data_IF_638720930361
#
_entry.id   IF_638720930361
#
_cell.length_a   1.000
_cell.length_b   1.000
_cell.length_c   1.000
_cell.angle_alpha   90.00
_cell.angle_beta   90.00
_cell.angle_gamma   90.00
#
_symmetry.space_group_name_H-M   'P 1'
#
loop_
_entity.id
_entity.type
_entity.pdbx_description
1 polymer ?
#
# COMPACT_ATOMS: atom_id res chain seq x y z
N UNK A 1 -0.44 -25.00 -11.72
CA UNK A 1 0.51 -24.50 -10.87
C UNK A 1 -0.31 -23.79 -10.11
N UNK A 2 -0.62 -22.54 -11.05
CA UNK A 2 -1.44 -21.68 -10.20
C UNK A 2 -2.59 -21.73 -9.36
N UNK A 3 -3.40 -23.26 -9.38
CA UNK A 3 -4.30 -23.32 -8.56
C UNK A 3 -3.96 -23.98 -7.28
N UNK A 4 -2.37 -24.96 -6.98
CA UNK A 4 -1.98 -24.60 -5.57
C UNK A 4 -1.72 -23.89 -5.01
N UNK A 5 -0.95 -22.86 -5.83
CA UNK A 5 -0.52 -21.95 -4.72
C UNK A 5 -1.88 -21.19 -4.43
N UNK A 6 -2.68 -20.59 -5.32
CA UNK A 6 -3.92 -19.88 -4.70
C UNK A 6 -4.49 -20.50 -3.93
N UNK A 7 -4.62 -22.06 -3.72
CA UNK A 7 -5.63 -22.60 -2.47
C UNK A 7 -4.45 -22.66 -1.13
N UNK A 8 -2.86 -22.52 -1.33
CA UNK A 8 -1.93 -22.57 -0.30
C UNK A 8 -2.04 -21.05 0.76
N UNK A 9 -2.14 -20.05 -0.44
CA UNK A 9 -2.33 -18.64 -0.13
C UNK A 9 -3.34 -18.62 0.76
N UNK A 10 -4.67 -19.13 0.31
CA UNK A 10 -6.22 -18.85 0.65
C UNK A 10 -6.09 -19.87 2.04
N UNK A 11 -5.47 -20.55 2.22
CA UNK A 11 -5.70 -21.56 3.43
C UNK A 11 -4.79 -21.08 4.38
N UNK A 12 -3.58 -20.65 4.22
CA UNK A 12 -2.58 -19.87 5.21
C UNK A 12 -3.02 -18.53 5.32
N UNK A 13 -3.14 -17.44 4.81
CA UNK A 13 -4.43 -16.66 4.96
C UNK A 13 -5.59 -17.11 6.43
N UNK A 14 -6.41 -17.76 5.18
CA UNK A 14 -7.52 -18.49 6.82
C UNK A 14 -6.78 -18.40 7.94
N UNK A 15 -5.92 -19.38 8.11
CA UNK A 15 -5.79 -19.77 9.04
C UNK A 15 -4.74 -18.83 10.06
N UNK A 16 -4.46 -17.52 9.58
CA UNK A 16 -3.65 -16.96 9.91
C UNK A 16 -4.52 -15.64 10.72
N UNK A 17 -5.57 -15.51 9.90
CA UNK A 17 -7.13 -14.50 10.20
C UNK A 17 -7.76 -15.41 11.33
N UNK A 18 -7.85 -17.13 11.31
CA UNK A 18 -8.74 -17.11 12.46
C UNK A 18 -7.42 -17.50 14.05
N UNK A 19 -6.59 -17.82 13.31
CA UNK A 19 -5.41 -17.23 15.06
C UNK A 19 -5.18 -16.05 15.62
N UNK A 20 -5.12 -15.47 14.90
CA UNK A 20 -5.13 -13.71 14.99
C UNK A 20 -6.61 -13.69 15.84
N UNK A 21 -7.26 -13.79 14.86
CA UNK A 21 -8.93 -13.47 15.73
C UNK A 21 -9.03 -14.01 17.04
N UNK A 22 -9.13 -15.34 17.14
CA UNK A 22 -9.11 -16.56 18.23
C UNK A 22 -8.11 -15.55 19.61
N UNK A 23 -6.78 -15.17 19.52
CA UNK A 23 -6.07 -14.65 20.39
C UNK A 23 -6.43 -13.34 20.80
N UNK A 24 -7.20 -12.38 20.02
CA UNK A 24 -7.71 -11.13 20.03
C UNK A 24 -8.94 -11.27 20.96
N UNK A 25 -9.83 -12.08 20.38
CA UNK A 25 -11.33 -12.04 21.38
C UNK A 25 -10.68 -12.98 22.67
N UNK A 26 -10.05 -13.78 23.17
CA UNK A 26 -9.45 -14.50 24.44
C UNK A 26 -8.57 -13.11 25.20
N UNK A 27 -8.04 -12.51 24.20
CA UNK A 27 -7.19 -11.15 25.35
C UNK A 27 -8.33 -10.39 25.44
N UNK A 28 -9.69 -9.87 24.88
CA UNK A 28 -10.37 -9.22 25.24
C UNK A 28 -11.61 -9.60 26.39
N UNK A 29 -12.01 -10.84 26.07
CA UNK A 29 -12.09 -11.66 27.48
C UNK A 29 -10.94 -12.24 28.94
N UNK A 30 -10.08 -11.35 29.13
CA UNK A 30 -9.23 -11.42 29.84
C UNK A 30 -8.67 -10.26 30.76
N UNK A 31 -8.79 -8.81 29.92
CA UNK A 31 -8.74 -7.42 30.05
C UNK A 31 -9.69 -7.33 30.78
N UNK A 32 -11.21 -7.48 30.74
CA UNK A 32 -12.09 -7.33 31.51
C UNK A 32 -12.92 -6.25 31.22
N UNK A 33 -14.22 -5.65 31.25
CA UNK A 33 -14.60 -4.63 30.72
C UNK A 33 -14.29 -3.13 31.33
N UNK A 34 -13.29 -2.96 32.28
CA UNK A 34 -12.43 -1.94 32.74
C UNK A 34 -11.57 -1.15 31.54
N UNK A 35 -10.98 -2.32 30.96
CA UNK A 35 -9.58 -2.04 29.51
C UNK A 35 -10.66 -1.36 28.75
N UNK A 36 -12.19 -1.68 28.67
CA UNK A 36 -12.55 -1.34 27.37
C UNK A 36 -13.17 0.56 27.64
N UNK A 37 -13.48 0.66 29.13
CA UNK A 37 -13.86 2.18 29.30
C UNK A 37 -12.64 3.18 28.78
N UNK A 38 -11.43 2.81 28.65
CA UNK A 38 -9.87 3.67 29.21
C UNK A 38 -9.94 3.55 26.98
N UNK A 39 -9.93 2.66 26.30
CA UNK A 39 -9.78 2.89 25.09
C UNK A 39 -10.94 2.80 24.21
N UNK A 40 -11.54 3.72 23.18
CA UNK A 40 -12.73 4.16 22.62
C UNK A 40 -13.21 2.96 22.19
N UNK A 41 -13.91 2.48 22.86
CA UNK A 41 -14.75 1.19 22.27
C UNK A 41 -15.11 0.99 20.48
N UNK A 42 -15.21 2.22 20.09
CA UNK A 42 -14.89 2.15 18.34
C UNK A 42 -13.91 1.88 17.63
N UNK A 43 -12.46 2.35 18.23
CA UNK A 43 -11.49 2.31 17.66
C UNK A 43 -10.91 0.70 17.68
N UNK A 44 -11.24 -0.32 18.86
CA UNK A 44 -11.45 -1.53 19.35
C UNK A 44 -12.35 -2.26 18.22
N UNK A 45 -13.38 -1.76 17.92
CA UNK A 45 -14.10 -2.36 16.98
C UNK A 45 -13.45 -2.64 15.53
N UNK A 46 -13.06 -0.71 15.29
CA UNK A 46 -12.91 -0.90 13.65
C UNK A 46 -11.16 -1.74 14.11
N UNK A 47 -10.26 -1.93 14.72
CA UNK A 47 -9.37 -3.16 14.58
C UNK A 47 -9.77 -3.95 14.29
N UNK A 48 -10.48 -4.78 15.55
CA UNK A 48 -11.06 -6.15 15.37
C UNK A 48 -11.66 -6.49 14.35
N UNK A 49 -12.54 -5.93 13.22
CA UNK A 49 -13.13 -6.38 12.21
C UNK A 49 -12.57 -5.67 10.59
N UNK A 50 -12.17 -4.60 10.77
CA UNK A 50 -11.36 -3.87 8.96
C UNK A 50 -9.80 -4.52 9.29
N UNK A 51 -9.06 -4.49 10.33
CA UNK A 51 -7.73 -5.08 10.97
C UNK A 51 -7.55 -6.19 10.65
N UNK A 52 -8.69 -7.17 10.97
CA UNK A 52 -8.49 -8.57 10.63
C UNK A 52 -8.57 -9.20 9.10
N UNK A 53 -9.69 -7.96 8.49
CA UNK A 53 -10.35 -8.88 7.29
C UNK A 53 -8.43 -8.35 6.62
N UNK A 54 -8.10 -6.72 6.51
CA UNK A 54 -6.89 -6.18 6.14
C UNK A 54 -6.01 -7.14 6.31
N UNK A 55 -5.64 -7.85 7.46
CA UNK A 55 -4.54 -9.32 7.63
C UNK A 55 -4.70 -10.22 6.68
N UNK A 56 -5.63 -10.72 6.54
CA UNK A 56 -6.16 -12.17 5.28
C UNK A 56 -5.91 -11.80 4.09
N UNK A 57 -6.13 -10.41 3.56
CA UNK A 57 -5.83 -9.80 2.40
C UNK A 57 -4.24 -9.65 1.82
N UNK A 58 -3.39 -9.25 3.19
CA UNK A 58 -2.03 -9.01 3.37
C UNK A 58 -1.49 -10.42 3.14
N UNK A 59 -1.66 -11.19 4.15
CA UNK A 59 -1.21 -12.57 3.82
C UNK A 59 -1.33 -13.49 2.59
N UNK A 60 -2.90 -13.49 2.32
CA UNK A 60 -3.20 -14.18 0.93
C UNK A 60 -3.05 -13.64 -0.13
N UNK A 61 -2.76 -12.48 -0.67
CA UNK A 61 -2.84 -11.81 -2.39
C UNK A 61 -1.29 -11.32 -1.69
N UNK A 62 -1.21 -10.40 -0.84
CA UNK A 62 -0.17 -9.74 -1.22
C UNK A 62 1.34 -10.32 -1.70
N UNK A 63 1.52 -11.05 0.22
CA UNK A 63 2.79 -11.80 0.29
C UNK A 63 3.22 -12.83 -0.57
N UNK A 64 2.23 -13.08 -1.13
CA UNK A 64 2.50 -14.41 -2.50
C UNK A 64 3.07 -13.03 -3.98
N UNK A 65 2.35 -12.17 -3.73
CA UNK A 65 2.50 -11.29 -5.40
C UNK A 65 3.65 -10.72 -4.92
N UNK A 66 4.43 -10.22 -3.46
CA UNK A 66 5.34 -9.90 -3.44
C UNK A 66 6.63 -10.90 -3.83
N UNK A 67 6.44 -12.11 -3.43
CA UNK A 67 7.44 -12.73 -4.05
C UNK A 67 7.64 -13.22 -5.51
N UNK A 68 6.05 -13.30 -6.24
CA UNK A 68 6.71 -13.17 -7.67
C UNK A 68 6.70 -12.09 -8.05
N UNK A 69 6.86 -10.79 -7.86
CA UNK A 69 7.07 -9.45 -7.81
C UNK A 69 9.06 -9.83 -7.65
N UNK A 70 9.59 -10.64 -6.89
CA UNK A 70 10.96 -10.19 -7.03
C UNK A 70 11.80 -11.10 -7.72
N UNK A 71 10.85 -12.00 -7.82
CA UNK A 71 11.12 -13.18 -8.35
C UNK A 71 11.44 -13.28 -9.97
N UNK A 72 10.34 -12.86 -10.48
CA UNK A 72 10.37 -12.73 -11.99
C UNK A 72 10.72 -11.56 -12.62
N UNK A 73 10.77 -10.61 -12.32
CA UNK A 73 11.25 -9.52 -13.42
C UNK A 73 12.63 -9.63 -13.51
N UNK A 74 13.63 -10.14 -12.04
CA UNK A 74 15.25 -10.27 -12.12
C UNK A 74 15.35 -11.47 -13.27
N UNK A 75 14.53 -12.17 -13.48
CA UNK A 75 14.51 -13.56 -14.29
C UNK A 75 14.25 -13.42 -15.39
N UNK A 76 13.22 -12.16 -16.04
CA UNK A 76 13.28 -12.13 -17.21
C UNK A 76 14.28 -11.15 -17.68
N UNK A 77 14.42 -10.09 -17.15
CA UNK A 77 15.80 -9.47 -17.14
C UNK A 77 17.00 -10.01 -17.69
N UNK A 78 17.27 -11.05 -17.10
CA UNK A 78 18.39 -12.10 -17.04
C UNK A 78 17.98 -12.68 -18.86
N UNK A 79 16.74 -12.96 -18.64
CA UNK A 79 16.62 -13.94 -20.13
C UNK A 79 16.62 -12.82 -21.21
N UNK A 80 16.06 -11.01 -21.33
CA UNK A 80 16.57 -10.21 -22.01
C UNK A 80 17.91 -10.05 -22.25
N UNK A 81 19.22 -10.03 -21.35
CA UNK A 81 20.07 -9.77 -21.11
C UNK A 81 20.92 -11.03 -22.27
N UNK A 82 20.84 -12.12 -22.27
CA UNK A 82 20.85 -13.46 -22.84
C UNK A 82 20.75 -13.08 -24.52
N UNK A 83 19.12 -12.38 -24.62
CA UNK A 83 19.08 -12.45 -25.85
C UNK A 83 19.75 -10.94 -26.52
N UNK A 84 19.59 -9.74 -26.27
CA UNK A 84 20.53 -8.93 -26.22
C UNK A 84 20.76 -8.42 -25.24
N UNK A 85 22.07 -8.05 -24.72
CA UNK A 85 22.45 -6.63 -23.54
C UNK A 85 21.90 -5.54 -22.96
N UNK A 86 22.33 -5.15 -24.59
CA UNK A 86 21.69 -3.64 -24.66
C UNK A 86 20.35 -3.39 -24.42
N UNK A 87 19.21 -3.99 -25.19
CA UNK A 87 18.29 -3.76 -24.00
C UNK A 87 17.65 -3.96 -22.93
N UNK A 88 18.60 -5.13 -22.33
CA UNK A 88 18.72 -5.46 -20.85
C UNK A 88 19.08 -4.31 -20.17
N UNK A 89 20.20 -3.30 -20.35
CA UNK A 89 20.23 -2.29 -20.08
C UNK A 89 19.76 -1.21 -20.12
N UNK A 90 19.23 -1.02 -21.19
CA UNK A 90 17.55 0.08 -21.44
C UNK A 90 16.59 -0.69 -20.05
N UNK A 91 16.33 -1.52 -20.04
CA UNK A 91 14.91 -2.17 -19.23
C UNK A 91 15.60 -2.34 -18.06
N UNK A 92 16.29 -2.52 -17.43
CA UNK A 92 16.93 -2.76 -16.48
C UNK A 92 16.65 -1.39 -15.43
N UNK A 93 17.13 -0.47 -15.54
CA UNK A 93 16.91 0.89 -14.44
C UNK A 93 15.56 1.23 -14.44
N UNK A 94 14.75 1.08 -15.54
CA UNK A 94 13.24 1.40 -15.44
C UNK A 94 12.77 0.38 -14.52
N UNK A 95 12.89 -1.42 -14.58
CA UNK A 95 12.42 -2.18 -13.39
C UNK A 95 12.64 -1.96 -12.06
N UNK A 96 14.28 -1.69 -11.98
CA UNK A 96 14.96 -1.15 -10.62
C UNK A 96 13.81 0.34 -9.99
N UNK A 97 13.65 0.99 -10.54
CA UNK A 97 13.01 2.64 -10.26
C UNK A 97 11.69 1.80 -10.28
N UNK A 98 10.79 1.06 -11.03
CA UNK A 98 9.59 0.49 -11.10
C UNK A 98 9.69 -0.08 -9.58
N UNK A 99 10.31 -0.84 -9.22
CA UNK A 99 10.24 -1.54 -8.04
C UNK A 99 10.60 -1.07 -6.60
N UNK A 100 11.65 -0.15 -7.00
CA UNK A 100 12.05 0.20 -5.41
C UNK A 100 11.28 1.92 -5.12
N UNK A 101 10.64 3.10 -6.30
CA UNK A 101 10.32 4.09 -6.54
C UNK A 101 9.42 3.98 -5.71
N UNK A 102 8.51 3.17 -5.57
CA UNK A 102 7.40 3.22 -4.03
C UNK A 102 7.62 3.17 -2.90
N UNK A 103 8.36 2.48 -2.85
CA UNK A 103 9.36 1.95 -1.27
C UNK A 103 10.24 2.73 -0.44
N UNK A 104 11.38 3.64 -2.00
CA UNK A 104 12.05 4.73 -1.55
C UNK A 104 11.25 5.50 -1.20
N UNK A 105 10.04 5.95 -2.03
CA UNK A 105 9.32 7.16 -1.64
C UNK A 105 8.60 7.13 -0.25
N UNK A 106 7.89 6.06 -0.20
CA UNK A 106 7.44 5.84 1.07
C UNK A 106 8.15 5.64 2.43
N UNK A 107 9.66 5.45 2.48
CA UNK A 107 10.37 5.83 3.13
C UNK A 107 10.91 6.54 3.53
N UNK A 108 10.64 7.95 2.45
CA UNK A 108 11.15 9.31 2.61
C UNK A 108 9.72 10.08 3.14
N UNK A 109 8.51 9.38 3.02
CA UNK A 109 7.13 10.80 3.20
C UNK A 109 6.82 9.87 4.91
N UNK A 110 7.41 8.57 5.02
CA UNK A 110 6.76 7.46 6.27
C UNK A 110 7.02 8.54 7.81
N UNK A 111 8.01 9.00 7.88
CA UNK A 111 8.22 9.85 8.72
C UNK A 111 7.03 10.76 9.46
N UNK A 112 5.55 11.01 8.49
CA UNK A 112 4.77 11.54 8.30
C UNK A 112 2.77 10.73 8.88
N UNK A 113 3.30 9.31 8.78
CA UNK A 113 2.10 8.59 9.08
C UNK A 113 1.30 8.55 10.36
N UNK A 114 2.16 8.92 11.52
CA UNK A 114 1.98 8.27 13.38
C UNK A 114 0.37 9.94 13.57
N UNK A 115 1.20 11.19 12.71
CA UNK A 115 0.63 12.64 12.48
C UNK A 115 -0.55 12.44 11.81
N UNK A 116 -0.72 12.10 11.23
CA UNK A 116 -1.98 11.99 10.39
C UNK A 116 -3.41 11.13 10.86
N UNK A 117 -3.16 9.77 11.55
CA UNK A 117 -4.43 9.66 12.16
C UNK A 117 -4.18 9.76 13.65
N UNK A 118 -3.76 10.18 14.22
CA UNK A 118 -3.80 10.96 15.64
C UNK A 118 -4.63 12.08 15.32
N UNK A 119 -3.88 13.23 14.56
CA UNK A 119 -5.11 14.47 14.19
C UNK A 119 -6.41 13.96 13.37
N UNK A 120 -6.78 13.04 12.76
CA UNK A 120 -8.36 12.69 12.53
C UNK A 120 -8.65 11.87 13.66
N UNK A 121 -8.41 11.05 15.10
CA UNK A 121 -9.22 10.71 15.94
C UNK A 121 -9.13 11.94 17.12
N UNK A 122 -8.55 12.80 17.16
CA UNK A 122 -8.38 13.65 18.09
C UNK A 122 -9.20 15.11 17.14
N UNK A 123 -9.26 15.32 15.97
CA UNK A 123 -10.49 16.15 15.23
C UNK A 123 -11.88 14.93 15.78
N UNK A 124 -12.40 13.97 15.54
CA UNK A 124 -13.43 13.12 15.81
C UNK A 124 -14.11 13.60 17.28
N UNK A 125 -12.63 13.46 18.60
CA UNK A 125 -13.20 13.63 19.52
C UNK A 125 -13.48 15.00 19.78
N UNK A 126 -12.56 15.77 19.32
CA UNK A 126 -13.00 17.54 19.60
C UNK A 126 -14.57 17.66 18.97
N UNK A 127 -14.97 17.23 17.59
CA UNK A 127 -16.24 17.12 17.12
C UNK A 127 -17.24 16.36 18.29
N UNK A 128 -17.25 15.42 18.43
CA UNK A 128 -18.26 14.91 19.78
C UNK A 128 -17.86 15.85 20.81
N UNK A 129 -16.99 16.55 21.42
CA UNK A 129 -17.13 17.09 22.52
C UNK A 129 -18.11 18.44 21.89
N UNK A 130 -17.68 19.13 21.29
CA UNK A 130 -18.52 19.83 21.15
C UNK A 130 -19.91 19.71 21.19
N UNK A 131 -20.41 18.33 20.20
CA UNK A 131 -21.94 17.97 20.05
C UNK A 131 -22.51 18.16 21.65
N UNK A 132 -21.82 17.52 22.70
CA UNK A 132 -22.11 17.12 23.44
C UNK A 132 -21.98 17.86 24.43
N UNK A 133 -21.04 18.73 24.58
CA UNK A 133 -20.90 20.36 25.54
C UNK A 133 -21.98 21.54 24.92
N UNK A 134 -23.03 21.48 23.87
CA UNK A 134 -23.51 22.39 22.92
C UNK A 134 -24.72 23.00 23.93
N UNK A 135 -24.68 22.51 24.48
CA UNK A 135 -25.80 23.44 25.82
C UNK A 135 -24.92 24.49 26.68
N UNK A 136 -23.94 23.58 26.87
CA UNK A 136 -22.97 24.24 27.38
C UNK A 136 -22.30 26.02 26.93
N UNK A 137 -22.21 25.26 25.54
CA UNK A 137 -21.54 25.75 24.88
C UNK A 137 -22.00 27.54 24.17
N UNK A 138 -23.33 27.16 24.35
CA UNK A 138 -24.25 27.94 23.98
C UNK A 138 -24.80 29.16 25.65
N UNK A 139 -24.85 28.49 26.65
CA UNK A 139 -24.88 29.19 27.62
C UNK A 139 -24.10 29.85 27.88
N UNK A 140 -22.60 30.21 27.40
CA UNK A 140 -21.20 30.94 27.41
C UNK A 140 -21.27 32.07 26.69
N UNK A 141 -21.61 31.66 25.18
CA UNK A 141 -21.67 32.09 24.52
C UNK A 141 -20.21 32.11 23.68
N UNK A 142 -20.06 30.55 23.40
CA UNK A 142 -18.76 30.57 23.25
C UNK A 142 -18.49 29.53 21.98
N UNK A 143 -19.83 29.40 21.34
CA UNK A 143 -19.99 28.74 19.68
C UNK A 143 -19.32 29.11 19.05
N UNK A 144 -19.02 30.46 18.50
CA UNK A 144 -18.24 31.29 17.27
C UNK A 144 -16.34 30.86 17.54
N UNK A 145 -15.95 30.75 19.04
CA UNK A 145 -14.93 30.22 19.25
C UNK A 145 -14.42 28.84 19.08
N UNK A 146 -15.56 28.07 19.45
CA UNK A 146 -15.43 26.31 19.16
C UNK A 146 -15.38 26.37 17.66
N UNK A 147 -16.44 26.84 16.94
CA UNK A 147 -16.53 26.74 15.47
C UNK A 147 -15.00 26.93 15.08
N UNK A 148 -14.68 28.13 14.88
CA UNK A 148 -13.19 28.43 14.22
C UNK A 148 -12.13 27.57 14.79
N UNK A 149 -12.32 27.06 15.98
CA UNK A 149 -11.48 25.97 16.03
C UNK A 149 -11.44 24.33 15.54
N UNK A 150 -12.57 24.50 15.41
CA UNK A 150 -12.57 22.95 14.65
C UNK A 150 -12.47 23.41 13.17
N UNK A 151 -13.06 24.66 12.43
CA UNK A 151 -12.32 24.83 11.27
C UNK A 151 -11.23 24.77 10.89
N UNK A 152 -10.50 25.38 11.56
CA UNK A 152 -8.61 25.93 11.31
C UNK A 152 -8.34 24.13 11.78
N UNK A 153 -8.66 23.33 12.40
CA UNK A 153 -7.86 22.23 12.56
C UNK A 153 -8.67 21.60 11.70
N UNK A 154 -10.16 21.22 10.92
CA UNK A 154 -10.43 19.94 10.06
C UNK A 154 -9.66 20.85 8.59
N UNK A 155 -9.26 22.08 8.22
CA UNK A 155 -9.09 23.01 7.71
C UNK A 155 -6.90 22.45 7.03
N UNK A 156 -6.19 22.31 8.33
CA UNK A 156 -5.16 21.27 8.85
C UNK A 156 -5.27 20.32 7.99
N UNK A 157 -5.86 19.49 8.49
CA UNK A 157 -6.53 17.72 8.04
C UNK A 157 -6.11 17.77 7.04
N UNK A 158 -7.12 18.59 5.86
CA UNK A 158 -7.48 18.69 4.70
C UNK A 158 -6.00 18.74 4.07
N UNK A 159 -5.37 20.25 3.99
CA UNK A 159 -4.28 20.35 4.15
C UNK A 159 -3.23 19.35 3.92
N UNK A 160 -3.23 18.74 4.66
CA UNK A 160 -2.25 17.38 4.85
C UNK A 160 -2.77 16.11 3.94
N UNK A 161 -3.92 15.69 4.08
CA UNK A 161 -4.23 14.78 3.03
C UNK A 161 -4.11 14.75 1.60
N UNK A 162 -4.59 16.28 1.27
CA UNK A 162 -4.32 16.28 0.03
C UNK A 162 -2.90 16.83 -0.41
N UNK A 163 -2.01 16.98 0.78
CA UNK A 163 -0.30 16.96 0.34
C UNK A 163 -0.13 15.68 -0.17
N UNK A 164 -0.46 14.80 0.78
CA UNK A 164 -0.30 12.91 0.86
C UNK A 164 -0.59 12.72 -0.62
N UNK A 165 -2.18 12.76 -1.06
CA UNK A 165 -2.60 12.44 -2.42
C UNK A 165 -1.92 13.27 -3.35
N UNK A 166 -1.46 14.24 -3.59
CA UNK A 166 -0.55 14.90 -4.42
C UNK A 166 0.72 14.19 -4.52
N UNK A 167 1.36 13.80 -3.85
CA UNK A 167 2.65 12.91 -3.99
C UNK A 167 2.68 11.52 -3.99
N UNK A 168 1.70 10.99 -3.51
CA UNK A 168 1.10 9.79 -4.11
C UNK A 168 0.66 9.47 -5.79
N UNK A 169 0.39 10.72 -5.95
CA UNK A 169 -0.03 10.74 -7.58
C UNK A 169 1.53 11.35 -8.53
N UNK A 170 1.75 11.92 -7.94
CA UNK A 170 3.37 11.86 -8.49
C UNK A 170 4.35 10.90 -8.77
N UNK A 171 4.58 10.28 -7.45
CA UNK A 171 5.11 8.79 -7.31
C UNK A 171 4.23 7.90 -8.52
N UNK A 172 2.85 7.60 -8.94
CA UNK A 172 2.79 6.90 -9.51
C UNK A 172 2.92 7.32 -10.99
N UNK A 173 2.82 8.58 -11.54
CA UNK A 173 3.04 9.04 -12.54
C UNK A 173 4.29 8.78 -12.62
N UNK A 174 5.58 9.22 -12.16
CA UNK A 174 6.52 8.84 -12.40
C UNK A 174 7.10 7.50 -12.73
N UNK A 175 6.68 6.85 -12.14
CA UNK A 175 6.72 5.39 -12.11
C UNK A 175 6.25 4.56 -13.82
N UNK A 176 4.91 5.29 -13.53
CA UNK A 176 4.30 4.90 -14.93
C UNK A 176 4.97 5.61 -16.32
N UNK A 177 5.22 6.83 -16.41
CA UNK A 177 6.32 7.09 -17.12
C UNK A 177 7.74 6.67 -17.15
N UNK A 178 8.11 6.28 -16.07
CA UNK A 178 9.33 4.86 -16.35
C UNK A 178 9.23 3.76 -17.00
N UNK A 179 7.92 3.09 -16.68
CA UNK A 179 7.35 1.76 -17.15
C UNK A 179 7.29 1.77 -19.05
N UNK A 180 7.06 3.18 -19.05
CA UNK A 180 5.98 3.41 -20.94
C UNK A 180 7.82 3.89 -21.21
N UNK A 181 8.37 4.73 -20.80
CA UNK A 181 9.93 5.18 -21.48
C UNK A 181 10.45 4.02 -21.50
N UNK A 182 10.35 3.01 -20.40
CA UNK A 182 11.55 1.91 -20.26
C UNK A 182 11.25 0.58 -21.66
N UNK A 183 9.84 0.50 -21.64
CA UNK A 183 9.30 0.07 -22.92
C UNK A 183 9.19 0.12 -24.33
N UNK A 184 9.52 2.06 -24.75
CA UNK A 184 9.39 2.51 -25.62
C UNK A 184 10.81 1.72 -26.13
N UNK A 185 11.50 2.40 -24.97
CA UNK A 185 13.17 2.86 -25.37
C UNK A 185 13.47 1.05 -25.87
N UNK A 186 12.88 0.09 -25.28
CA UNK A 186 13.38 -1.49 -25.60
C UNK A 186 12.86 -1.47 -26.48
N UNK A 187 11.96 -1.27 -27.11
CA UNK A 187 11.35 -1.50 -28.49
C UNK A 187 11.82 -0.76 -29.69
N UNK A 188 12.51 0.15 -29.20
CA UNK A 188 13.56 0.90 -30.50
C UNK A 188 14.85 0.11 -30.18
N UNK A 189 15.57 -0.41 -29.36
CA UNK A 189 16.68 -1.18 -29.36
C UNK A 189 16.04 -2.87 -30.09
N UNK A 190 15.28 -2.75 -30.17
CA UNK A 190 14.70 -4.32 -30.57
C UNK A 190 14.59 -3.74 -32.15
N UNK A 191 13.86 -2.79 -32.71
CA UNK A 191 13.32 -2.54 -34.21
C UNK A 191 14.87 -2.42 -34.83
N UNK A 192 15.62 -1.45 -34.06
CA UNK A 192 17.19 -1.08 -34.30
C UNK A 192 17.64 -2.59 -34.61
N UNK A 193 18.04 -3.34 -33.81
CA UNK A 193 19.13 -4.74 -34.04
C UNK A 193 18.52 -5.13 -35.04
N UNK A 194 16.63 -5.20 -35.32
CA UNK A 194 16.73 -6.39 -36.62
C UNK A 194 16.54 -5.67 -37.83
N UNK A 195 16.71 -4.17 -37.81
CA UNK A 195 16.99 -3.12 -39.18
C UNK A 195 18.44 -3.61 -39.64
N UNK A 196 19.55 -3.76 -38.55
CA UNK A 196 20.70 -3.77 -38.45
C UNK A 196 21.62 -5.56 -39.12
N UNK A 197 20.19 -6.33 -38.73
CA UNK A 197 20.28 -8.14 -39.05
C UNK A 197 20.86 -8.54 -38.02
N UNK A 198 21.69 -7.82 -36.80
CA UNK A 198 22.47 -8.78 -35.53
C UNK A 198 21.56 -9.00 -35.03
N UNK A 199 19.90 -9.39 -34.74
CA UNK A 199 19.51 -10.03 -34.31
C UNK A 199 18.24 -10.90 -35.20
N UNK A 200 17.61 -12.28 -34.92
CA UNK A 200 16.82 -13.06 -35.62
C UNK A 200 15.59 -12.45 -35.26
N UNK A 201 14.71 -12.44 -36.33
CA UNK A 201 13.49 -11.75 -35.78
C UNK A 201 12.29 -11.84 -35.12
N UNK A 202 13.15 -13.82 -34.65
CA UNK A 202 12.43 -14.30 -33.43
C UNK A 202 12.91 -13.60 -31.99
N UNK A 203 14.08 -13.62 -31.94
CA UNK A 203 14.40 -12.51 -31.14
C UNK A 203 14.13 -11.43 -30.72
N UNK A 204 13.37 -10.71 -31.72
CA UNK A 204 12.78 -9.30 -31.43
C UNK A 204 11.58 -9.66 -31.06
N UNK A 205 11.13 -10.71 -31.81
CA UNK A 205 9.78 -10.77 -31.26
C UNK A 205 9.77 -11.22 -29.46
N UNK A 206 10.66 -12.08 -29.04
CA UNK A 206 10.88 -12.44 -28.15
C UNK A 206 10.86 -11.38 -26.84
N UNK A 207 12.29 -10.11 -27.71
CA UNK A 207 12.22 -8.87 -26.63
C UNK A 207 11.39 -8.39 -26.61
N UNK A 208 10.38 -8.54 -27.32
CA UNK A 208 8.94 -6.99 -27.37
C UNK A 208 7.75 -7.79 -26.24
N UNK A 209 7.89 -9.54 -26.22
CA UNK A 209 6.93 -9.82 -25.49
C UNK A 209 8.21 -10.11 -24.20
N UNK A 210 8.73 -10.03 -23.48
CA UNK A 210 9.49 -10.09 -22.04
C UNK A 210 9.34 -8.90 -21.59
N UNK A 211 10.07 -7.55 -22.58
CA UNK A 211 9.54 -6.33 -22.18
C UNK A 211 8.28 -5.81 -21.69
N UNK A 212 7.36 -6.48 -22.03
CA UNK A 212 5.50 -6.39 -21.83
C UNK A 212 5.53 -7.04 -20.04
N UNK A 213 6.14 -8.07 -20.25
CA UNK A 213 5.80 -9.65 -19.11
C UNK A 213 6.89 -8.73 -17.82
N UNK A 214 7.87 -8.29 -17.92
CA UNK A 214 8.74 -7.77 -17.06
C UNK A 214 8.21 -6.19 -15.99
N UNK A 215 7.00 -5.69 -16.62
CA UNK A 215 6.24 -4.57 -15.88
C UNK A 215 4.90 -5.11 -15.35
N UNK A 216 4.34 -6.36 -16.16
CA UNK A 216 3.02 -6.96 -15.33
C UNK A 216 3.19 -7.57 -13.90
N UNK A 217 4.06 -7.80 -13.52
CA UNK A 217 4.09 -8.06 -11.97
C UNK A 217 4.31 -7.19 -11.08
N UNK A 218 5.16 -6.18 -11.39
CA UNK A 218 5.22 -4.78 -10.82
C UNK A 218 3.65 -4.23 -10.57
N UNK A 219 2.49 -4.06 -11.68
CA UNK A 219 1.45 -3.70 -11.80
C UNK A 219 0.81 -4.55 -10.63
N UNK A 220 0.82 -5.50 -10.70
CA UNK A 220 -0.34 -6.38 -9.71
C UNK A 220 -0.32 -6.18 -8.68
N UNK A 221 1.64 -6.48 -8.08
CA UNK A 221 1.63 -5.94 -6.87
C UNK A 221 1.40 -4.44 -6.05
N UNK A 222 1.50 -3.25 -7.34
CA UNK A 222 0.73 -1.71 -6.66
C UNK A 222 -0.72 -2.24 -6.64
N UNK A 223 -0.92 -2.89 -7.67
CA UNK A 223 -2.70 -3.41 -6.98
C UNK A 223 -3.28 -3.78 -5.90
N UNK A 224 -2.45 -4.60 -5.46
CA UNK A 224 -2.42 -6.09 -3.92
C UNK A 224 -1.87 -4.65 -3.39
N UNK A 225 -0.84 -4.39 -3.01
CA UNK A 225 -0.31 -3.17 -1.88
C UNK A 225 -1.81 -2.25 -1.70
N UNK A 226 -2.20 -2.13 -2.56
CA UNK A 226 -3.68 -1.10 -1.70
C UNK A 226 -4.58 -1.73 -1.33
N UNK A 227 -5.04 -3.23 -2.03
CA UNK A 227 -6.22 -4.38 -0.79
C UNK A 227 -5.20 -4.54 0.18
N UNK A 228 -4.24 -4.65 0.72
CA UNK A 228 -3.25 -4.76 1.75
C UNK A 228 -3.26 -3.85 2.77
N UNK A 229 -3.39 -2.25 2.12
CA UNK A 229 -3.06 -1.02 3.03
C UNK A 229 -3.77 -1.30 4.54
N UNK A 230 -5.35 -1.55 4.34
CA UNK A 230 -5.92 -1.77 5.42
C UNK A 230 -5.42 -2.56 6.85
N UNK A 231 -4.84 -3.97 6.28
CA UNK A 231 -3.86 -4.73 7.10
C UNK A 231 -3.23 -3.55 7.65
N UNK A 232 -2.09 -3.47 6.59
CA UNK A 232 -0.74 -3.07 7.65
C UNK A 232 -1.56 -1.66 8.95
N UNK A 233 -2.52 -0.77 8.21
CA UNK A 233 -2.59 0.02 9.05
C UNK A 233 -3.87 -0.06 10.61
N UNK A 234 -3.46 -1.29 10.27
CA UNK A 234 -4.38 -1.86 11.84
C UNK A 234 -3.36 -2.26 12.63
N UNK A 235 -2.25 -2.61 11.83
CA UNK A 235 -0.74 -3.38 12.97
C UNK A 235 -0.91 -3.22 13.91
N UNK A 236 -0.36 -1.51 13.55
CA UNK A 236 -0.01 -1.01 15.26
C UNK A 236 -1.07 -0.81 16.36
N UNK A 237 -2.81 -0.96 15.93
CA UNK A 237 -3.47 -1.06 16.75
C UNK A 237 -3.79 -2.16 17.38
N UNK A 238 -3.73 -3.42 16.44
CA UNK A 238 -3.39 -5.05 16.81
C UNK A 238 -2.08 -5.39 18.00
N UNK A 239 -1.28 -4.66 17.48
CA UNK A 239 0.18 -4.77 18.86
C UNK A 239 -0.32 -4.00 19.61
N UNK A 240 -0.96 -3.22 20.40
CA UNK A 240 -1.03 -2.63 21.17
C UNK A 240 -2.59 -2.83 21.73
N UNK A 241 -3.30 -3.74 21.40
CA UNK A 241 -3.83 -4.75 22.26
C UNK A 241 -3.55 -5.98 22.98
N UNK A 242 -2.05 -6.39 22.03
CA UNK A 242 -1.59 -7.52 22.42
C UNK A 242 -0.78 -7.36 23.75
N UNK A 243 0.52 -6.40 24.03
CA UNK A 243 1.31 -5.68 25.13
C UNK A 243 0.17 -5.48 26.04
#
# INVERSE_FOLDING_TARGET
>A
LGRAQRLTAVTAGATVRIGLRDTLLERLGALGPTAITGARAGAVRATLVDGVEGVDAYVSRYLPQALITCAVPPLLLVAVALVEPYAALALGPAVLLALLGPRWWDRLLARRGKEHWDSYEALAADYLEALQGMPTLRATGAVGRVRERLERRSAALHRATVAKLRVSLVDTGLTDLAVQGGTAAAVLVACSSAATGRTAATGTYLLLLLASECFRPVRDLSREWHAGYLGVSAADGIAGLRT
#
